data_IF_865893003736
#
_entry.id   IF_865893003736
#
_cell.length_a   1.000
_cell.length_b   1.000
_cell.length_c   1.000
_cell.angle_alpha   90.00
_cell.angle_beta   90.00
_cell.angle_gamma   90.00
#
_symmetry.space_group_name_H-M   'P 1'
#
loop_
_entity.id
_entity.type
_entity.pdbx_description
1 polymer ?
#
# COMPACT_ATOMS: atom_id res chain seq x y z
N UNK A 1 -21.25 23.49 -30.38
CA UNK A 1 -21.28 22.68 -29.24
C UNK A 1 -19.94 22.29 -29.32
N UNK A 2 -19.42 23.13 -28.25
CA UNK A 2 -18.41 22.97 -27.75
C UNK A 2 -18.76 22.40 -25.99
N UNK A 3 -18.01 20.91 -25.67
CA UNK A 3 -18.93 20.61 -24.59
C UNK A 3 -18.37 18.69 -24.33
N UNK A 4 -17.90 18.51 -23.30
CA UNK A 4 -17.86 16.86 -22.67
C UNK A 4 -19.03 16.15 -23.26
N UNK A 5 -18.55 15.27 -23.71
CA UNK A 5 -19.48 14.23 -24.32
C UNK A 5 -18.82 12.52 -24.14
N UNK A 6 -19.83 12.05 -23.56
CA UNK A 6 -19.53 10.62 -23.62
C UNK A 6 -19.62 9.78 -24.61
N UNK A 7 -18.67 9.22 -24.72
CA UNK A 7 -18.21 8.33 -25.81
C UNK A 7 -18.57 6.85 -25.70
N UNK A 8 -18.58 6.39 -24.10
CA UNK A 8 -19.08 4.67 -24.17
C UNK A 8 -19.07 5.53 -22.38
N UNK A 9 -19.82 4.34 -21.97
CA UNK A 9 -20.50 4.15 -20.88
C UNK A 9 -21.65 2.95 -20.55
N UNK A 10 -20.89 2.65 -19.23
CA UNK A 10 -22.31 1.85 -18.95
C UNK A 10 -23.02 2.28 -17.90
N UNK A 11 -22.94 2.93 -17.89
CA UNK A 11 -23.84 3.69 -16.72
C UNK A 11 -24.34 4.79 -17.18
N UNK A 12 -24.34 5.59 -17.87
CA UNK A 12 -24.98 6.95 -18.64
C UNK A 12 -25.29 6.82 -20.16
N UNK A 13 -26.07 7.71 -20.69
CA UNK A 13 -26.61 7.43 -22.07
C UNK A 13 -25.23 8.25 -22.80
N UNK A 14 -24.93 7.21 -23.82
CA UNK A 14 -23.78 7.86 -24.91
C UNK A 14 -24.38 9.28 -25.86
N UNK A 15 -23.29 9.19 -26.42
CA UNK A 15 -23.20 10.85 -27.45
C UNK A 15 -24.15 9.72 -28.91
N UNK A 16 -23.76 8.65 -29.01
CA UNK A 16 -24.79 8.26 -29.82
C UNK A 16 -26.04 8.11 -29.55
N UNK A 17 -26.68 7.95 -28.72
CA UNK A 17 -27.78 7.07 -28.00
C UNK A 17 -28.29 8.83 -27.76
N UNK A 18 -28.05 10.25 -27.55
CA UNK A 18 -28.51 10.78 -27.81
C UNK A 18 -28.33 11.49 -29.05
N UNK A 19 -28.07 11.17 -30.05
CA UNK A 19 -28.55 11.89 -31.41
C UNK A 19 -27.21 12.65 -31.53
N UNK A 20 -26.45 12.84 -30.91
CA UNK A 20 -25.34 14.24 -30.64
C UNK A 20 -23.85 13.80 -31.59
N UNK A 21 -23.95 12.44 -32.07
CA UNK A 21 -22.96 11.80 -33.02
C UNK A 21 -23.57 10.42 -33.22
N UNK A 22 -22.96 10.11 -34.71
CA UNK A 22 -22.82 8.61 -35.39
C UNK A 22 -22.53 7.72 -34.79
N UNK A 23 -22.76 6.47 -34.94
CA UNK A 23 -21.80 5.18 -34.61
C UNK A 23 -20.64 5.19 -35.22
N UNK A 24 -20.62 5.59 -36.60
CA UNK A 24 -19.35 5.83 -37.85
C UNK A 24 -18.27 6.49 -37.02
N UNK A 25 -19.09 7.56 -36.49
CA UNK A 25 -17.90 8.45 -36.08
C UNK A 25 -17.38 7.90 -34.26
N UNK A 26 -18.39 7.54 -33.69
CA UNK A 26 -17.78 6.60 -32.59
C UNK A 26 -16.90 6.04 -32.52
N UNK A 27 -16.62 5.32 -33.47
CA UNK A 27 -15.69 4.32 -33.50
C UNK A 27 -14.60 4.65 -34.08
N UNK A 28 -14.72 6.16 -35.05
CA UNK A 28 -13.35 6.61 -35.33
C UNK A 28 -12.52 6.83 -34.29
N UNK A 29 -13.16 7.77 -33.20
CA UNK A 29 -12.46 7.89 -31.92
C UNK A 29 -12.17 7.53 -30.93
N UNK A 30 -12.91 5.88 -30.80
CA UNK A 30 -12.47 4.96 -30.44
C UNK A 30 -10.75 4.46 -30.50
N UNK A 31 -11.27 4.52 -32.02
CA UNK A 31 -9.57 4.11 -32.68
C UNK A 31 -8.39 5.07 -32.35
N UNK A 32 -9.09 6.12 -32.50
CA UNK A 32 -8.02 7.63 -32.39
C UNK A 32 -7.93 7.29 -31.16
N UNK A 33 -8.30 7.61 -30.14
CA UNK A 33 -8.02 7.51 -28.83
C UNK A 33 -7.23 5.91 -28.00
N UNK A 34 -7.30 4.78 -28.84
CA UNK A 34 -6.17 3.73 -29.04
C UNK A 34 -4.61 4.10 -29.48
N UNK A 35 -5.07 4.70 -30.09
CA UNK A 35 -3.65 5.25 -30.72
C UNK A 35 -2.89 6.35 -30.14
N UNK A 36 -3.51 6.80 -28.94
CA UNK A 36 -3.78 8.10 -28.22
C UNK A 36 -2.51 8.09 -27.36
N UNK A 37 -1.75 9.53 -27.01
CA UNK A 37 -0.58 9.51 -25.87
C UNK A 37 -1.50 9.71 -24.32
N UNK A 38 -1.36 8.58 -23.52
CA UNK A 38 -1.54 9.02 -22.11
C UNK A 38 -0.64 9.74 -21.73
N UNK A 39 -1.22 10.86 -21.05
CA UNK A 39 -0.89 12.07 -20.47
C UNK A 39 -0.56 11.36 -18.94
N UNK A 40 -1.25 10.92 -18.50
CA UNK A 40 -1.51 10.69 -17.10
C UNK A 40 -2.54 9.87 -16.64
N UNK A 41 -2.18 8.78 -15.50
CA UNK A 41 -2.89 7.58 -15.12
C UNK A 41 -2.79 7.42 -13.71
N UNK A 42 -3.81 7.31 -13.48
CA UNK A 42 -4.23 7.28 -12.10
C UNK A 42 -4.69 5.46 -11.74
N UNK A 43 -4.71 5.19 -10.31
CA UNK A 43 -5.19 2.96 -10.56
C UNK A 43 -5.45 2.71 -8.94
N UNK A 44 -5.57 1.81 -8.61
CA UNK A 44 -6.12 1.26 -7.50
C UNK A 44 -6.15 -0.22 -8.25
N UNK A 45 -4.92 -0.79 -7.00
CA UNK A 45 -4.58 -2.31 -7.05
C UNK A 45 -5.71 -3.18 -5.85
N UNK A 46 -5.55 -4.15 -5.77
CA UNK A 46 -6.27 -4.96 -5.15
C UNK A 46 -5.33 -5.59 -3.94
N UNK A 47 -5.46 -6.24 -3.03
CA UNK A 47 -4.52 -6.63 -1.96
C UNK A 47 -3.42 -7.42 -2.25
N UNK A 48 -3.36 -8.09 -3.55
CA UNK A 48 -2.51 -8.68 -4.58
C UNK A 48 -1.59 -8.23 -5.10
N UNK A 49 -1.70 -6.83 -5.37
CA UNK A 49 -1.14 -5.95 -6.27
C UNK A 49 -1.50 -5.84 -7.58
N UNK A 50 -2.57 -6.45 -8.19
CA UNK A 50 -3.56 -6.39 -9.40
C UNK A 50 -3.89 -4.84 -9.56
N UNK A 51 -3.84 -4.80 -10.82
CA UNK A 51 -5.21 -3.52 -10.81
C UNK A 51 -6.36 -3.65 -11.53
N UNK A 52 -7.08 -2.95 -10.16
CA UNK A 52 -8.14 -3.20 -10.35
C UNK A 52 -9.23 -2.20 -11.46
N UNK A 53 -8.22 -1.05 -10.82
CA UNK A 53 -8.92 0.47 -11.33
C UNK A 53 -8.30 1.39 -12.21
N UNK A 54 -8.54 2.04 -13.11
CA UNK A 54 -8.09 3.09 -13.81
C UNK A 54 -8.91 4.01 -14.04
N UNK A 55 -7.90 5.31 -13.91
CA UNK A 55 -8.81 6.37 -15.16
C UNK A 55 -7.11 7.13 -15.11
N UNK A 56 -7.41 7.07 -16.91
CA UNK A 56 -6.66 7.89 -17.74
C UNK A 56 -6.35 9.16 -18.37
N UNK A 57 -6.10 10.27 -18.34
CA UNK A 57 -6.24 11.03 -18.93
C UNK A 57 -5.59 10.87 -20.48
N UNK A 58 -6.16 10.97 -21.55
CA UNK A 58 -5.67 10.47 -22.85
C UNK A 58 -5.30 11.94 -24.07
N UNK A 59 -4.46 12.32 -24.48
CA UNK A 59 -4.64 13.27 -25.71
C UNK A 59 -4.71 12.29 -26.65
N UNK A 60 -5.75 12.79 -27.91
CA UNK A 60 -5.52 12.53 -29.38
C UNK A 60 -5.94 13.48 -29.97
N UNK A 61 -5.54 12.65 -31.28
CA UNK A 61 -6.17 13.42 -32.55
C UNK A 61 -7.06 12.86 -33.43
N UNK A 62 -8.39 13.89 -33.12
CA UNK A 62 -9.48 13.36 -33.52
C UNK A 62 -9.92 13.13 -35.15
N UNK A 63 -10.89 12.37 -35.64
CA UNK A 63 -11.09 12.31 -37.07
C UNK A 63 -10.77 13.48 -37.70
N UNK A 64 -11.39 14.81 -37.59
CA UNK A 64 -11.50 15.64 -38.05
C UNK A 64 -10.20 16.84 -37.96
N UNK A 65 -8.58 15.96 -37.54
CA UNK A 65 -8.00 16.48 -37.51
C UNK A 65 -7.76 17.79 -36.45
N UNK A 66 -8.77 17.67 -35.28
CA UNK A 66 -8.41 18.27 -34.56
C UNK A 66 -7.79 17.79 -32.99
N UNK A 67 -6.79 18.53 -32.18
CA UNK A 67 -6.21 17.78 -31.10
C UNK A 67 -7.72 17.79 -29.92
N UNK A 68 -7.80 16.88 -29.19
CA UNK A 68 -8.88 16.90 -28.20
C UNK A 68 -8.20 15.77 -26.99
N UNK A 69 -8.76 15.87 -26.10
CA UNK A 69 -8.48 14.77 -24.82
C UNK A 69 -9.86 14.36 -24.65
N UNK A 70 -9.35 13.08 -23.62
CA UNK A 70 -11.12 11.78 -23.39
C UNK A 70 -9.88 11.24 -21.60
N UNK A 71 -10.93 11.22 -20.73
CA UNK A 71 -10.96 10.54 -19.62
C UNK A 71 -11.40 9.14 -20.02
N UNK A 72 -10.37 7.95 -19.61
CA UNK A 72 -10.78 6.61 -20.15
C UNK A 72 -10.67 5.93 -18.78
N UNK A 73 -11.83 5.84 -18.58
CA UNK A 73 -12.33 5.13 -16.87
C UNK A 73 -12.74 3.64 -16.81
N UNK A 74 -11.68 2.54 -16.27
CA UNK A 74 -11.97 1.51 -15.68
C UNK A 74 -12.24 1.00 -14.60
N UNK A 75 -12.96 0.57 -14.45
CA UNK A 75 -13.69 0.29 -12.85
C UNK A 75 -14.25 -1.48 -12.63
N UNK A 76 -14.46 -2.35 -11.91
CA UNK A 76 -15.04 -3.72 -12.10
C UNK A 76 -16.21 -3.60 -12.44
N UNK A 77 -17.44 -2.67 -12.04
CA UNK A 77 -18.22 -2.26 -12.43
C UNK A 77 -18.70 -2.15 -14.19
N UNK A 78 -18.31 -1.64 -14.90
CA UNK A 78 -17.73 -0.70 -16.20
C UNK A 78 -16.97 0.01 -16.50
N UNK A 79 -17.05 0.77 -17.79
CA UNK A 79 -16.24 1.35 -18.46
C UNK A 79 -16.73 2.79 -18.58
N UNK A 80 -16.53 3.94 -18.96
CA UNK A 80 -16.67 5.20 -19.30
C UNK A 80 -15.28 5.76 -19.86
N UNK A 81 -15.74 6.25 -21.28
CA UNK A 81 -14.90 7.30 -21.74
C UNK A 81 -15.12 8.39 -22.18
N UNK A 82 -15.10 9.68 -21.52
CA UNK A 82 -15.72 11.31 -21.65
C UNK A 82 -14.88 12.14 -22.70
N UNK A 83 -14.99 12.45 -23.58
CA UNK A 83 -14.01 13.60 -24.10
C UNK A 83 -14.62 14.91 -24.22
N UNK A 84 -13.22 15.48 -24.71
CA UNK A 84 -12.86 16.73 -24.01
C UNK A 84 -12.94 17.74 -25.39
N UNK A 85 -13.65 18.78 -25.59
CA UNK A 85 -12.81 20.09 -26.99
C UNK A 85 -11.72 20.84 -26.00
N UNK A 86 -12.23 20.70 -25.03
CA UNK A 86 -10.58 22.04 -24.46
C UNK A 86 -10.08 21.00 -23.04
N UNK A 87 -9.26 21.58 -23.16
CA UNK A 87 -7.98 20.97 -22.49
C UNK A 87 -7.75 21.32 -20.87
N UNK A 88 -8.51 22.05 -20.35
CA UNK A 88 -8.54 22.68 -19.34
C UNK A 88 -9.71 21.93 -18.70
N UNK A 89 -10.42 21.78 -19.27
CA UNK A 89 -11.86 20.49 -18.60
C UNK A 89 -11.85 19.62 -18.31
N UNK A 90 -11.16 18.93 -19.22
CA UNK A 90 -10.42 17.61 -19.21
C UNK A 90 -10.08 17.34 -18.15
N UNK A 91 -8.40 18.47 -17.83
CA UNK A 91 -7.47 18.37 -16.29
C UNK A 91 -8.31 18.60 -15.31
N UNK A 92 -9.49 19.26 -15.33
CA UNK A 92 -10.46 19.54 -14.27
C UNK A 92 -11.42 18.40 -13.87
N UNK A 93 -11.96 17.86 -15.19
CA UNK A 93 -12.60 16.81 -14.62
C UNK A 93 -11.62 15.58 -14.08
N UNK A 94 -10.61 15.34 -14.81
CA UNK A 94 -9.69 14.17 -14.49
C UNK A 94 -9.32 14.24 -12.97
N UNK A 95 -8.67 15.53 -12.23
CA UNK A 95 -8.42 15.82 -10.80
C UNK A 95 -9.42 15.78 -9.83
N UNK A 96 -10.71 16.25 -11.00
CA UNK A 96 -12.20 16.02 -9.97
C UNK A 96 -12.84 14.47 -9.71
N UNK A 97 -12.52 13.65 -10.68
CA UNK A 97 -12.92 12.06 -10.51
C UNK A 97 -11.59 11.49 -9.87
N UNK A 98 -10.78 11.64 -9.79
CA UNK A 98 -9.21 11.08 -8.95
C UNK A 98 -9.66 11.56 -7.71
N UNK A 99 -9.88 12.62 -7.21
CA UNK A 99 -10.28 13.42 -6.14
C UNK A 99 -11.37 12.51 -5.43
N UNK A 100 -12.39 12.24 -6.14
CA UNK A 100 -13.58 11.95 -5.49
C UNK A 100 -13.23 10.27 -5.64
N UNK A 101 -12.78 9.50 -6.09
CA UNK A 101 -12.37 8.21 -6.05
C UNK A 101 -11.37 8.21 -4.62
N UNK A 102 -10.57 8.71 -4.77
CA UNK A 102 -9.54 8.88 -3.42
C UNK A 102 -10.32 9.07 -2.28
N UNK A 103 -11.27 9.19 -1.99
CA UNK A 103 -12.38 9.57 -1.24
C UNK A 103 -13.71 9.04 -0.82
N UNK A 104 -14.28 8.42 -2.23
CA UNK A 104 -15.65 7.73 -1.83
C UNK A 104 -15.63 6.49 -1.24
N UNK A 105 -13.65 5.90 -1.14
CA UNK A 105 -13.99 4.71 -0.43
C UNK A 105 -14.30 3.61 -1.59
N UNK A 106 -14.66 3.26 -2.49
CA UNK A 106 -15.02 2.22 -3.72
C UNK A 106 -13.81 1.27 -4.00
N UNK A 107 -12.77 2.13 -3.90
CA UNK A 107 -11.41 1.75 -3.85
C UNK A 107 -10.54 2.12 -3.01
N UNK A 108 -10.34 1.08 -1.66
CA UNK A 108 -9.22 1.26 -0.73
C UNK A 108 -7.64 1.28 -2.10
N UNK A 109 -6.78 2.41 -2.02
CA UNK A 109 -5.31 2.14 -2.04
C UNK A 109 -5.57 3.18 -3.54
N UNK A 110 -6.25 3.90 -4.07
CA UNK A 110 -6.05 4.95 -5.14
C UNK A 110 -5.16 5.39 -5.21
N UNK A 111 -4.36 5.37 -6.18
CA UNK A 111 -2.88 5.90 -6.29
C UNK A 111 -3.33 7.45 -7.13
N UNK A 112 -3.25 8.36 -5.84
CA UNK A 112 -3.50 10.24 -6.38
C UNK A 112 -2.12 10.86 -6.81
N UNK A 113 -0.99 10.18 -6.44
CA UNK A 113 0.17 11.20 -6.32
C UNK A 113 0.28 11.35 -7.52
N UNK A 114 -0.49 11.62 -8.62
CA UNK A 114 0.16 12.69 -9.90
C UNK A 114 -1.21 13.62 -9.97
N UNK A 115 -2.26 13.57 -8.69
CA UNK A 115 -2.65 14.95 -8.85
C UNK A 115 -2.35 15.65 -7.42
N UNK A 116 -2.24 16.98 -7.63
CA UNK A 116 -1.16 18.19 -6.45
C UNK A 116 -2.93 18.03 -5.19
N UNK A 117 -1.88 18.15 -3.96
CA UNK A 117 -2.67 18.18 -2.83
C UNK A 117 -3.51 17.02 -2.82
N UNK A 118 -3.48 16.10 -3.19
CA UNK A 118 -4.10 14.87 -2.15
C UNK A 118 -3.42 14.05 -1.80
N UNK A 119 -3.33 14.68 -0.58
CA UNK A 119 -2.28 14.23 0.64
C UNK A 119 -3.12 12.71 0.76
N UNK A 120 -2.39 11.52 0.95
CA UNK A 120 -2.32 10.72 1.60
C UNK A 120 -3.50 10.20 2.89
N UNK A 121 -4.31 9.70 3.45
CA UNK A 121 -4.34 9.94 4.42
C UNK A 121 -3.82 9.50 5.63
N UNK A 122 -3.53 10.64 6.79
CA UNK A 122 -2.70 10.47 7.67
C UNK A 122 -2.98 9.09 8.30
N UNK A 123 -2.53 8.17 9.34
CA UNK A 123 -3.06 7.67 10.35
C UNK A 123 -1.51 7.87 11.65
N UNK A 124 -2.28 7.73 12.83
CA UNK A 124 -1.36 6.71 13.92
C UNK A 124 -1.68 5.52 13.79
N UNK A 125 -0.39 5.01 14.45
CA UNK A 125 -0.58 3.63 14.92
C UNK A 125 0.35 3.07 16.24
N UNK A 126 -0.36 2.32 17.16
CA UNK A 126 0.38 1.90 18.00
C UNK A 126 0.57 0.44 18.48
N UNK A 127 1.88 0.07 18.83
CA UNK A 127 1.82 -1.71 19.11
C UNK A 127 2.05 -1.89 20.60
N UNK A 128 0.79 -2.68 20.95
CA UNK A 128 1.34 -2.99 22.63
C UNK A 128 1.70 -4.54 22.21
N UNK A 129 2.33 -4.92 23.73
CA UNK A 129 2.95 -6.24 23.90
C UNK A 129 2.59 -6.75 24.80
N UNK A 130 2.25 -7.91 25.20
CA UNK A 130 2.27 -8.39 26.63
C UNK A 130 2.61 -9.20 27.67
N UNK A 131 3.31 -9.18 28.17
CA UNK A 131 3.61 -9.90 28.85
C UNK A 131 3.41 -11.53 29.49
N UNK A 132 3.53 -12.74 29.73
CA UNK A 132 3.05 -13.83 29.96
C UNK A 132 2.25 -13.70 31.69
N UNK A 133 0.55 -13.35 31.31
CA UNK A 133 -0.34 -13.52 32.65
C UNK A 133 0.20 -11.91 33.56
N UNK A 134 0.43 -10.93 32.47
CA UNK A 134 0.87 -9.53 32.45
C UNK A 134 -0.32 -8.55 31.67
N UNK A 135 0.19 -7.12 32.12
CA UNK A 135 -1.10 -6.20 31.65
C UNK A 135 -0.23 -5.84 29.99
N UNK A 136 -0.99 -5.24 29.59
CA UNK A 136 -0.70 -4.79 28.31
C UNK A 136 0.53 -3.80 28.08
N UNK A 137 1.74 -3.45 27.35
CA UNK A 137 3.00 -1.99 27.37
C UNK A 137 2.72 -1.67 26.24
N UNK A 138 2.90 -0.36 26.07
CA UNK A 138 3.31 0.28 24.80
C UNK A 138 4.73 -0.24 23.95
N UNK A 139 4.37 -0.90 23.88
CA UNK A 139 5.86 -1.16 22.84
C UNK A 139 6.37 0.28 21.61
N UNK A 140 5.27 0.50 20.76
CA UNK A 140 5.91 0.74 19.82
C UNK A 140 5.10 2.14 19.28
N UNK A 141 4.99 3.35 18.98
CA UNK A 141 4.41 3.96 18.41
C UNK A 141 4.77 4.77 16.72
N UNK A 142 3.94 4.64 15.72
CA UNK A 142 4.15 5.51 15.16
C UNK A 142 3.21 6.66 14.17
N UNK A 143 3.69 7.12 12.85
CA UNK A 143 2.82 7.75 12.05
C UNK A 143 3.05 7.33 10.71
N UNK A 144 2.06 7.82 10.13
CA UNK A 144 2.31 7.31 8.21
C UNK A 144 1.09 7.72 7.50
N UNK A 145 1.12 7.33 6.03
CA UNK A 145 -0.36 7.76 5.41
C UNK A 145 -0.29 6.45 4.63
N UNK A 146 -1.43 6.45 3.62
CA UNK A 146 -1.91 5.34 3.33
C UNK A 146 -1.12 4.97 1.95
N UNK A 147 -0.58 4.32 1.32
CA UNK A 147 0.02 4.07 0.16
C UNK A 147 1.69 4.17 0.59
N UNK A 148 2.08 4.33 1.83
CA UNK A 148 3.73 4.37 2.37
C UNK A 148 4.17 2.91 2.51
N UNK A 149 5.30 2.40 2.48
CA UNK A 149 5.79 1.37 2.63
C UNK A 149 5.59 1.18 3.91
N UNK A 150 5.08 0.03 4.67
CA UNK A 150 5.15 -0.53 5.79
C UNK A 150 6.09 -0.57 6.69
N UNK A 151 6.89 -1.26 5.87
CA UNK A 151 7.86 -1.74 6.58
C UNK A 151 9.03 -2.83 6.04
N UNK A 152 10.29 -3.02 5.81
CA UNK A 152 11.38 -4.15 5.40
C UNK A 152 10.84 -4.45 3.72
N UNK A 153 10.75 -3.53 3.21
CA UNK A 153 10.25 -3.95 1.79
C UNK A 153 9.17 -5.06 1.23
N UNK A 154 8.36 -4.97 1.92
CA UNK A 154 6.70 -5.26 2.16
C UNK A 154 5.73 -4.41 1.65
N UNK A 155 5.93 -4.19 0.24
CA UNK A 155 4.80 -3.72 -0.42
C UNK A 155 3.21 -3.78 -0.68
N UNK A 156 2.72 -4.05 1.01
CA UNK A 156 1.53 -3.51 0.98
C UNK A 156 0.99 -2.67 0.96
N UNK A 157 0.49 -1.57 -0.50
CA UNK A 157 0.11 -0.15 0.09
C UNK A 157 -1.84 -0.24 0.80
N UNK A 158 -1.84 -0.52 1.97
CA UNK A 158 -2.57 -0.64 2.64
C UNK A 158 -3.87 0.22 1.78
N UNK A 159 -5.13 -0.14 1.85
CA UNK A 159 -6.27 0.27 1.60
C UNK A 159 -7.12 0.86 2.45
N UNK A 160 -7.17 0.63 3.77
CA UNK A 160 -7.90 0.25 4.58
C UNK A 160 -7.46 0.49 6.00
N UNK A 161 -7.73 0.81 6.75
CA UNK A 161 -7.42 0.91 8.34
C UNK A 161 -7.17 -0.33 8.66
N UNK A 162 -8.12 -1.10 8.50
CA UNK A 162 -7.92 -2.72 8.36
C UNK A 162 -6.83 -2.92 7.72
N UNK A 163 -6.83 -3.28 6.82
CA UNK A 163 -5.65 -3.58 6.45
C UNK A 163 -4.05 -3.64 6.67
N UNK A 164 -4.07 -2.04 7.21
CA UNK A 164 -2.97 -1.23 8.02
C UNK A 164 -2.62 -2.13 9.63
N UNK A 165 -3.93 -2.11 9.75
CA UNK A 165 -3.87 -3.07 11.23
C UNK A 165 -3.18 -4.30 11.58
N UNK A 166 -4.09 -5.05 10.26
CA UNK A 166 -3.64 -6.35 10.05
C UNK A 166 -1.99 -6.76 9.18
N UNK A 167 -1.77 -6.07 8.31
CA UNK A 167 0.02 -6.46 8.30
C UNK A 167 0.43 -5.68 8.86
N UNK A 168 0.56 -4.67 10.01
CA UNK A 168 1.31 -4.35 10.93
C UNK A 168 1.65 -5.33 12.57
N UNK A 169 0.13 -5.75 12.30
CA UNK A 169 -0.13 -6.78 13.81
C UNK A 169 0.71 -8.31 12.89
N UNK A 170 1.01 -9.08 11.40
CA UNK A 170 1.20 -9.89 11.04
C UNK A 170 3.01 -9.64 10.91
N UNK A 171 3.33 -8.34 10.73
CA UNK A 171 4.90 -7.89 10.99
C UNK A 171 5.50 -7.91 12.78
N UNK A 172 4.80 -7.43 13.38
CA UNK A 172 4.38 -7.44 15.14
C UNK A 172 4.97 -9.17 15.36
N UNK A 173 4.15 -9.90 15.23
CA UNK A 173 3.62 -10.87 15.30
C UNK A 173 5.44 -12.05 15.23
N UNK A 174 5.57 -12.11 14.17
CA UNK A 174 6.69 -12.42 13.15
C UNK A 174 7.53 -11.98 13.88
N UNK A 175 7.88 -10.75 14.45
CA UNK A 175 9.34 -10.19 14.65
C UNK A 175 9.33 -10.63 15.99
N UNK A 176 8.21 -10.65 17.06
CA UNK A 176 7.79 -11.01 18.35
C UNK A 176 8.31 -12.58 18.27
N UNK A 177 7.72 -13.57 17.54
CA UNK A 177 7.67 -14.69 17.63
C UNK A 177 9.36 -15.39 17.48
N UNK A 178 10.46 -14.40 16.60
CA UNK A 178 11.73 -14.45 16.63
C UNK A 178 12.14 -14.29 17.96
N UNK A 179 12.33 -12.89 18.35
CA UNK A 179 12.36 -12.93 19.65
C UNK A 179 12.21 -13.61 20.58
N UNK A 180 10.93 -14.67 21.17
CA UNK A 180 11.25 -15.11 21.69
C UNK A 180 11.18 -16.56 21.37
N UNK A 181 11.75 -16.85 20.42
CA UNK A 181 13.01 -18.09 20.35
C UNK A 181 14.36 -18.47 20.32
N UNK A 182 14.30 -16.79 20.30
CA UNK A 182 16.10 -15.95 20.57
C UNK A 182 16.34 -15.76 22.02
N UNK A 183 15.24 -15.70 22.52
CA UNK A 183 15.37 -15.22 24.26
C UNK A 183 15.20 -16.69 25.10
N UNK A 184 14.57 -17.69 25.08
CA UNK A 184 14.42 -18.83 24.86
C UNK A 184 15.90 -19.76 24.85
N UNK A 185 16.45 -19.34 23.61
CA UNK A 185 17.77 -20.14 23.49
C UNK A 185 18.71 -19.49 24.24
N UNK A 186 18.83 -18.04 24.64
CA UNK A 186 19.94 -17.79 25.29
C UNK A 186 19.79 -17.73 27.08
N UNK A 187 18.67 -18.38 27.16
CA UNK A 187 17.75 -18.50 28.52
C UNK A 187 18.37 -20.87 28.61
N UNK A 188 18.70 -20.84 27.88
CA UNK A 188 18.66 -22.76 28.21
C UNK A 188 20.26 -22.71 27.60
N UNK A 189 21.03 -21.70 27.40
CA UNK A 189 22.70 -21.50 27.39
C UNK A 189 22.90 -20.71 28.72
N UNK A 190 22.17 -20.39 29.98
CA UNK A 190 22.34 -19.51 30.99
C UNK A 190 22.69 -18.30 30.94
N UNK A 191 22.24 -17.96 29.80
CA UNK A 191 22.67 -16.33 28.87
C UNK A 191 21.84 -15.44 29.34
N UNK A 192 21.74 -14.11 29.34
CA UNK A 192 20.70 -13.31 29.61
C UNK A 192 19.94 -12.59 28.52
N UNK A 193 18.84 -12.94 28.09
CA UNK A 193 18.39 -12.33 26.38
C UNK A 193 18.19 -10.76 26.70
N UNK A 194 18.42 -9.35 25.79
CA UNK A 194 18.07 -8.04 25.67
C UNK A 194 16.94 -7.80 25.47
N UNK A 195 16.19 -9.23 24.93
CA UNK A 195 14.40 -9.23 24.50
C UNK A 195 13.36 -9.33 25.18
N UNK A 196 12.41 -8.26 25.70
CA UNK A 196 11.52 -9.04 26.26
C UNK A 196 10.51 -9.98 25.57
N UNK A 197 9.85 -10.94 26.54
CA UNK A 197 9.32 -11.68 26.12
C UNK A 197 7.56 -11.65 26.41
N UNK A 198 7.16 -11.47 25.16
CA UNK A 198 5.64 -11.08 24.92
C UNK A 198 4.99 -12.75 24.08
N UNK A 199 3.77 -12.72 24.94
CA UNK A 199 2.62 -13.82 24.46
C UNK A 199 1.70 -13.54 23.87
N UNK A 200 1.51 -11.82 23.61
CA UNK A 200 0.81 -11.75 22.49
C UNK A 200 1.31 -10.34 22.06
N UNK A 201 0.55 -9.51 20.95
CA UNK A 201 0.66 -8.57 20.50
C UNK A 201 -0.52 -7.82 19.72
N UNK A 202 -0.87 -6.56 20.18
CA UNK A 202 -1.95 -5.97 19.24
C UNK A 202 -1.61 -4.26 18.91
N UNK A 203 -2.30 -4.44 17.83
CA UNK A 203 -2.39 -2.87 17.00
C UNK A 203 -3.17 -2.17 16.58
N UNK A 204 -2.85 -1.01 17.24
CA UNK A 204 -4.13 0.25 17.19
C UNK A 204 -3.76 1.01 16.36
N UNK A 205 -4.83 1.05 15.64
CA UNK A 205 -4.36 2.21 14.31
C UNK A 205 -5.86 3.36 14.18
N UNK A 206 -5.54 4.34 14.12
CA UNK A 206 -6.18 5.61 14.07
C UNK A 206 -6.19 6.49 12.75
N UNK A 207 -6.89 7.16 11.99
CA UNK A 207 -7.07 7.85 11.09
C UNK A 207 -8.60 8.05 10.20
N UNK A 208 -8.09 8.30 8.93
CA UNK A 208 -9.98 8.50 8.45
C UNK A 208 -9.34 7.90 7.15
N UNK A 209 -9.87 6.74 6.77
CA UNK A 209 -9.76 6.16 5.22
C UNK A 209 -11.21 6.28 4.58
N UNK A 210 -11.71 7.01 4.75
CA UNK A 210 -13.38 6.88 4.45
C UNK A 210 -13.74 8.01 4.01
N UNK A 211 -13.15 9.09 4.44
CA UNK A 211 -13.51 10.78 4.45
C UNK A 211 -15.13 10.88 5.64
N UNK A 212 -15.05 9.86 6.41
CA UNK A 212 -16.24 10.16 7.58
C UNK A 212 -15.73 10.31 8.55
N UNK A 213 -14.73 10.31 8.77
CA UNK A 213 -14.07 11.00 9.87
C UNK A 213 -13.30 10.12 10.63
N UNK A 214 -12.22 10.52 11.52
CA UNK A 214 -11.19 9.45 11.93
C UNK A 214 -12.15 8.57 13.44
N UNK A 215 -11.95 7.22 13.34
CA UNK A 215 -12.07 5.82 13.63
C UNK A 215 -10.89 5.17 13.81
N UNK A 216 -10.76 4.15 15.06
CA UNK A 216 -9.60 3.35 15.15
C UNK A 216 -10.00 1.91 15.34
N UNK A 217 -9.48 1.34 14.74
CA UNK A 217 -9.12 -0.17 14.39
C UNK A 217 -8.16 -0.78 15.31
N UNK A 218 -8.47 -1.82 16.10
CA UNK A 218 -7.84 -2.68 17.06
C UNK A 218 -7.77 -4.45 16.60
N UNK A 219 -6.34 -4.71 16.09
CA UNK A 219 -6.13 -6.17 16.42
C UNK A 219 -5.10 -6.88 16.77
N UNK A 220 -5.82 -8.11 17.11
CA UNK A 220 -5.00 -8.61 18.26
C UNK A 220 -4.51 -10.43 18.35
N UNK A 221 -3.23 -10.56 18.10
CA UNK A 221 -2.78 -11.94 17.97
C UNK A 221 -2.20 -12.04 19.12
N UNK A 222 -2.14 -13.92 19.58
CA UNK A 222 -1.55 -14.48 20.56
C UNK A 222 -0.10 -14.99 19.55
N UNK A 223 0.75 -14.55 20.24
CA UNK A 223 2.58 -15.29 19.72
C UNK A 223 2.69 -16.15 20.72
N UNK A 224 3.13 -17.56 20.33
CA UNK A 224 3.44 -18.51 20.83
C UNK A 224 5.01 -18.46 21.83
N UNK A 225 5.11 -19.21 23.02
CA UNK A 225 5.93 -19.09 23.70
C UNK A 225 6.88 -20.04 23.34
N UNK A 226 8.19 -20.22 22.88
CA UNK A 226 9.00 -21.37 22.56
C UNK A 226 9.36 -21.96 23.60
N UNK A 227 9.78 -23.22 23.49
CA UNK A 227 10.56 -24.35 24.56
C UNK A 227 11.63 -25.00 23.77
N UNK A 228 12.87 -24.31 23.60
CA UNK A 228 13.62 -25.09 22.70
C UNK A 228 13.85 -26.52 22.90
N UNK A 229 14.26 -27.10 21.79
CA UNK A 229 14.67 -28.51 22.21
C UNK A 229 15.81 -28.77 22.25
N UNK A 230 16.50 -29.80 22.39
CA UNK A 230 18.09 -30.25 22.95
C UNK A 230 18.98 -29.89 21.44
N UNK A 231 18.51 -30.28 20.08
CA UNK A 231 18.99 -30.06 19.16
C UNK A 231 19.11 -28.25 18.59
N UNK A 232 18.26 -27.87 18.86
CA UNK A 232 17.69 -26.06 18.57
C UNK A 232 19.14 -25.88 19.45
N UNK A 233 19.10 -26.24 20.88
CA UNK A 233 20.16 -25.43 21.76
C UNK A 233 21.38 -25.76 21.19
N UNK A 234 21.65 -27.24 20.83
CA UNK A 234 23.08 -27.86 20.24
C UNK A 234 23.71 -26.74 18.97
N UNK A 235 22.52 -26.73 18.12
CA UNK A 235 23.05 -26.00 16.89
C UNK A 235 23.18 -24.32 17.16
N UNK A 236 22.20 -23.30 18.15
CA UNK A 236 22.65 -22.29 18.78
C UNK A 236 23.70 -22.10 18.82
N UNK A 237 24.66 -22.83 20.22
CA UNK A 237 25.14 -23.12 20.81
C UNK A 237 26.61 -22.65 19.90
N UNK A 238 26.61 -23.95 18.85
CA UNK A 238 27.43 -24.35 17.54
C UNK A 238 27.77 -22.44 16.73
N UNK A 239 26.55 -22.32 16.39
CA UNK A 239 26.43 -20.99 15.66
C UNK A 239 27.03 -20.16 16.48
N UNK A 240 27.17 -20.01 17.89
CA UNK A 240 27.43 -18.47 18.56
C UNK A 240 29.40 -18.92 18.94
N UNK A 241 29.45 -20.30 18.89
CA UNK A 241 31.12 -20.46 18.49
C UNK A 241 31.22 -20.04 17.41
N UNK A 242 30.70 -20.22 16.21
CA UNK A 242 31.21 -19.53 15.02
C UNK A 242 31.59 -18.07 15.17
N UNK A 243 30.44 -17.41 15.48
CA UNK A 243 30.43 -16.10 15.12
C UNK A 243 31.54 -15.54 16.34
N UNK A 244 31.35 -16.20 17.34
CA UNK A 244 32.95 -15.64 18.02
C UNK A 244 34.18 -16.16 17.54
N UNK A 245 34.43 -16.80 16.89
CA UNK A 245 35.90 -17.17 16.23
C UNK A 245 35.90 -16.53 14.83
N UNK A 246 34.65 -16.17 14.14
CA UNK A 246 34.75 -15.00 13.16
C UNK A 246 35.46 -13.60 13.23
N UNK A 247 34.97 -13.34 15.23
CA UNK A 247 34.83 -11.69 15.36
C UNK A 247 36.00 -11.62 16.04
N UNK A 248 36.99 -12.78 16.42
CA UNK A 248 38.03 -13.16 16.45
C UNK A 248 39.01 -12.26 15.46
N UNK A 249 38.87 -13.65 14.34
CA UNK A 249 39.97 -13.41 13.34
C UNK A 249 39.49 -11.86 13.11
N UNK A 250 38.46 -11.46 12.40
CA UNK A 250 38.45 -10.00 12.35
C UNK A 250 39.40 -8.97 12.92
N UNK A 251 39.29 -9.37 14.26
CA UNK A 251 39.63 -8.65 15.43
C UNK A 251 41.20 -8.38 15.12
N UNK A 252 41.84 -9.96 14.92
CA UNK A 252 43.27 -10.18 14.62
C UNK A 252 43.82 -9.32 13.38
N UNK A 253 42.80 -9.33 12.17
CA UNK A 253 43.27 -9.12 11.04
C UNK A 253 43.09 -7.36 11.37
N UNK A 254 42.23 -6.63 11.89
CA UNK A 254 42.09 -5.45 11.75
C UNK A 254 43.65 -4.90 13.08
N UNK A 255 44.00 -5.66 13.84
CA UNK A 255 44.99 -5.19 14.70
C UNK A 255 46.75 -5.10 14.01
N UNK A 256 46.78 -6.18 13.08
CA UNK A 256 47.91 -6.70 11.96
C UNK A 256 47.58 -4.90 11.21
N UNK A 257 46.65 -5.04 10.48
CA UNK A 257 46.60 -4.11 9.58
C UNK A 257 47.06 -2.48 10.45
N UNK A 258 46.54 -2.49 11.69
CA UNK A 258 47.20 -1.27 12.42
C UNK A 258 48.77 -0.89 12.40
N UNK A 259 49.06 -2.18 12.53
CA UNK A 259 50.18 -2.42 13.07
C UNK A 259 51.29 -2.16 12.28
N UNK A 260 51.09 -2.23 10.77
CA UNK A 260 52.25 -2.40 9.68
C UNK A 260 52.10 -0.84 9.38
#
# INVERSE_FOLDING_TARGET
MTGMRVIESTWERTAVQLGHLTPEHQEKILQALEEGIMLRSSTASDKYGQQTHSITLVAYTSPLGVGRRAIVQHIPEGSEIVDFDDDADAEAHYEAQVRELAVTSEGPGWDASDVAGVALAPYAWTRWGRVPGGEWECVERGRARFGEEIDDGRWARPTSLEEVAETRLELAADRQAKENVFAALCQALGMTASSVVYDAVRVEVTGDDTGHGERTVTVECPVALHTPTEDEVADFRRAMAQIYDEQQREAQEEFYAYAG
#
